data_IF_134407798376
#
_entry.id   IF_134407798376
#
_cell.length_a   1.000
_cell.length_b   1.000
_cell.length_c   1.000
_cell.angle_alpha   90.00
_cell.angle_beta   90.00
_cell.angle_gamma   90.00
#
_symmetry.space_group_name_H-M   'P 1'
#
loop_
_entity.id
_entity.type
_entity.pdbx_description
1 polymer ?
#
# COMPACT_ATOMS: atom_id res chain seq x y z
N UNK A 1 -6.75 0.71 -21.15
CA UNK A 1 -7.01 0.95 -19.27
C UNK A 1 -5.17 1.59 -19.21
N UNK A 2 -5.54 2.00 -18.44
CA UNK A 2 -3.78 2.73 -17.96
C UNK A 2 -3.58 1.99 -16.34
N UNK A 3 -2.45 1.70 -16.78
CA UNK A 3 -1.29 1.06 -15.53
C UNK A 3 -0.96 2.29 -13.85
N UNK A 4 -1.62 2.22 -13.13
CA UNK A 4 -1.61 3.24 -11.79
C UNK A 4 -0.94 2.17 -10.84
N UNK A 5 0.40 2.90 -10.34
CA UNK A 5 0.89 2.73 -9.14
C UNK A 5 0.53 3.51 -7.89
N UNK A 6 -0.34 2.74 -6.79
CA UNK A 6 -0.51 3.68 -5.65
C UNK A 6 -0.43 2.93 -4.91
N UNK A 7 0.63 4.32 -3.84
CA UNK A 7 1.07 3.96 -2.44
C UNK A 7 0.06 4.56 -1.11
N UNK A 8 -0.04 3.57 -0.62
CA UNK A 8 -0.99 3.84 0.39
C UNK A 8 -0.62 3.42 1.85
N UNK A 9 -0.40 4.75 2.49
CA UNK A 9 0.14 4.38 4.30
C UNK A 9 -1.09 3.88 4.98
N UNK A 10 -0.64 2.52 5.71
CA UNK A 10 -2.03 1.79 6.83
C UNK A 10 -1.53 2.30 8.08
N UNK A 11 -2.86 2.83 8.66
CA UNK A 11 -2.91 2.88 10.20
C UNK A 11 -2.01 1.86 10.99
N UNK A 12 -0.99 2.28 11.72
CA UNK A 12 -0.78 0.99 12.70
C UNK A 12 0.94 1.69 12.81
N UNK A 13 1.82 0.68 13.10
CA UNK A 13 3.15 0.99 13.35
C UNK A 13 4.02 -0.51 13.39
N UNK A 14 4.60 -0.78 14.41
CA UNK A 14 5.48 -1.91 14.21
C UNK A 14 4.79 -3.50 14.53
N UNK A 15 3.45 -3.30 14.83
CA UNK A 15 2.96 -3.99 14.60
C UNK A 15 2.36 -5.15 13.14
N UNK A 16 2.82 -4.17 12.59
CA UNK A 16 2.26 -4.37 10.84
C UNK A 16 3.41 -4.69 10.45
N UNK A 17 4.84 -4.64 11.40
CA UNK A 17 6.07 -4.74 10.80
C UNK A 17 5.95 -6.59 10.29
N UNK A 18 6.64 -6.81 8.92
CA UNK A 18 7.41 -8.08 8.94
C UNK A 18 8.47 -8.38 9.51
N UNK A 19 8.67 -9.64 10.67
CA UNK A 19 9.79 -9.48 11.44
C UNK A 19 10.16 -10.76 9.95
N UNK A 20 11.89 -10.94 10.47
CA UNK A 20 12.83 -11.60 9.83
C UNK A 20 12.25 -13.07 9.57
N UNK A 21 12.21 -13.66 8.33
CA UNK A 21 11.77 -15.04 7.84
C UNK A 21 9.96 -14.88 7.39
N UNK A 22 9.66 -13.76 6.81
CA UNK A 22 8.86 -14.08 5.68
C UNK A 22 7.46 -14.57 6.57
N UNK A 23 7.44 -14.36 7.59
CA UNK A 23 5.93 -14.10 8.06
C UNK A 23 5.43 -13.10 8.30
N UNK A 24 4.15 -12.70 7.37
CA UNK A 24 3.48 -11.84 7.47
C UNK A 24 2.53 -11.36 8.68
N UNK A 25 2.53 -10.70 9.71
CA UNK A 25 1.48 -10.57 10.48
C UNK A 25 0.67 -11.33 10.21
N UNK A 26 -0.34 -11.76 11.24
CA UNK A 26 -1.47 -12.91 11.02
C UNK A 26 -2.67 -11.46 10.91
N UNK A 27 -3.19 -12.04 9.33
CA UNK A 27 -4.45 -11.48 9.36
C UNK A 27 -3.98 -9.75 8.37
N UNK A 28 -2.95 -9.77 8.26
CA UNK A 28 -2.27 -8.43 7.65
C UNK A 28 -3.08 -7.90 6.22
N UNK A 29 -3.30 -8.89 5.52
CA UNK A 29 -4.44 -8.17 4.45
C UNK A 29 -5.51 -7.84 4.69
N UNK A 30 -6.40 -8.56 5.98
CA UNK A 30 -7.85 -8.47 6.15
C UNK A 30 -7.36 -6.75 7.34
N UNK A 31 -6.47 -6.71 8.16
CA UNK A 31 -6.28 -5.62 8.38
C UNK A 31 -6.18 -4.44 7.52
N UNK A 32 -5.47 -4.17 6.50
CA UNK A 32 -5.47 -3.74 5.60
C UNK A 32 -6.20 -3.06 4.66
N UNK A 33 -6.84 -3.79 4.73
CA UNK A 33 -8.71 -4.21 4.20
C UNK A 33 -9.50 -3.42 4.70
N UNK A 34 -9.51 -4.09 5.74
CA UNK A 34 -10.44 -2.69 6.71
C UNK A 34 -10.06 -1.68 7.22
N UNK A 35 -9.17 -1.18 7.00
CA UNK A 35 -8.33 -0.30 7.44
C UNK A 35 -8.39 0.73 6.24
N UNK A 36 -8.13 0.16 4.85
CA UNK A 36 -8.70 1.37 3.82
C UNK A 36 -10.88 1.35 3.46
N UNK A 37 -11.51 0.08 3.89
CA UNK A 37 -12.64 0.43 3.52
C UNK A 37 -13.15 1.30 4.64
N UNK A 38 -12.54 1.09 5.90
CA UNK A 38 -12.93 1.99 6.59
C UNK A 38 -12.55 4.11 6.34
N UNK A 39 -11.56 3.99 5.23
CA UNK A 39 -11.21 5.41 4.84
C UNK A 39 -9.93 5.58 6.03
N UNK A 40 -9.21 4.71 6.47
CA UNK A 40 -8.42 4.82 7.16
C UNK A 40 -6.38 5.00 6.91
N UNK A 41 -6.94 5.05 5.51
CA UNK A 41 -5.43 5.46 4.94
C UNK A 41 -5.21 6.36 4.36
N UNK A 42 -3.99 6.81 3.67
CA UNK A 42 -3.48 8.04 3.86
C UNK A 42 -2.96 7.33 1.80
N UNK A 43 -3.69 8.25 1.09
CA UNK A 43 -2.34 7.85 -0.69
C UNK A 43 -1.22 8.80 -0.54
N UNK A 44 -0.18 8.05 -0.37
CA UNK A 44 1.24 9.20 -0.41
C UNK A 44 1.38 9.24 -1.55
N UNK A 45 1.07 8.59 -3.05
CA UNK A 45 1.47 8.58 -4.14
C UNK A 45 0.44 8.10 -5.11
N UNK A 46 0.62 8.42 -5.99
CA UNK A 46 -0.56 7.46 -7.55
C UNK A 46 0.50 8.59 -8.35
N UNK A 47 0.89 7.06 -9.65
CA UNK A 47 1.72 7.85 -10.52
C UNK A 47 1.14 5.97 -11.46
N UNK A 48 1.62 7.00 -12.94
CA UNK A 48 1.42 6.30 -14.16
C UNK A 48 2.72 5.24 -14.53
N UNK A 49 3.74 5.26 -14.09
CA UNK A 49 5.13 4.99 -14.07
C UNK A 49 5.66 4.17 -13.02
N UNK A 50 7.06 2.55 -13.33
CA UNK A 50 7.37 1.95 -11.84
C UNK A 50 8.51 2.20 -11.63
N UNK A 51 8.67 4.03 -11.65
CA UNK A 51 9.88 5.01 -11.12
C UNK A 51 9.85 4.96 -9.96
N UNK A 52 10.88 5.28 -9.53
CA UNK A 52 11.35 5.76 -7.95
C UNK A 52 10.30 6.68 -8.00
N UNK A 53 9.76 7.09 -6.69
CA UNK A 53 8.74 7.77 -6.25
C UNK A 53 9.61 8.79 -5.83
N UNK A 54 9.89 10.12 -5.67
CA UNK A 54 10.47 11.04 -5.17
C UNK A 54 9.54 11.82 -3.95
N UNK A 55 8.23 11.64 -4.10
CA UNK A 55 7.56 12.35 -3.19
C UNK A 55 7.11 10.98 -2.24
N UNK A 56 6.80 9.80 -2.59
CA UNK A 56 7.67 8.67 -1.31
C UNK A 56 8.96 8.95 -0.44
N UNK A 57 10.02 8.63 -0.78
CA UNK A 57 11.06 9.06 -0.43
C UNK A 57 11.45 10.31 0.26
N UNK A 58 10.44 11.27 0.08
CA UNK A 58 10.85 12.71 0.72
C UNK A 58 9.58 12.58 2.11
N UNK A 59 8.49 11.75 1.95
CA UNK A 59 7.35 11.57 2.74
C UNK A 59 8.21 10.70 3.61
N UNK A 60 9.33 9.63 3.69
CA UNK A 60 9.48 8.30 4.19
C UNK A 60 10.77 9.14 5.02
N UNK A 61 11.17 10.23 4.64
CA UNK A 61 12.48 11.15 5.61
C UNK A 61 11.39 11.60 6.20
N UNK A 62 10.22 11.77 6.86
CA UNK A 62 9.81 12.47 7.78
C UNK A 62 9.05 11.75 8.96
N UNK A 63 9.09 10.60 8.48
CA UNK A 63 8.27 9.79 9.59
C UNK A 63 9.47 9.84 10.58
N UNK A 64 8.42 10.05 11.92
CA UNK A 64 9.24 9.78 13.26
C UNK A 64 8.82 8.42 13.93
N UNK A 65 8.12 7.69 13.08
CA UNK A 65 7.78 5.97 13.69
C UNK A 65 8.11 5.45 13.09
N UNK A 66 7.78 4.21 12.85
CA UNK A 66 7.35 2.94 11.81
C UNK A 66 6.39 3.16 11.39
N UNK A 67 6.28 2.95 9.89
CA UNK A 67 5.32 3.07 8.92
C UNK A 67 4.86 2.24 7.95
N UNK A 68 3.96 1.26 7.91
CA UNK A 68 3.77 0.46 6.70
C UNK A 68 2.81 1.20 5.29
N UNK A 69 3.86 0.60 4.11
CA UNK A 69 2.67 0.92 3.09
C UNK A 69 2.84 0.16 2.46
N UNK A 70 1.48 0.33 1.23
CA UNK A 70 1.15 -0.76 0.57
C UNK A 70 1.61 -0.38 -0.75
N UNK A 71 2.02 -0.64 -2.03
CA UNK A 71 1.97 -0.48 -3.27
C UNK A 71 1.01 -1.35 -3.89
N UNK A 72 0.00 -1.25 -4.70
CA UNK A 72 -0.86 -1.75 -5.26
C UNK A 72 -0.63 -1.04 -6.96
N UNK A 73 -0.83 -2.25 -8.01
CA UNK A 73 -1.03 -1.77 -9.39
C UNK A 73 -2.78 -1.88 -9.52
N UNK A 74 -2.79 -1.05 -9.61
CA UNK A 74 -4.37 -0.79 -10.70
C UNK A 74 -4.40 -0.15 -11.92
N UNK A 75 -5.82 -0.92 -12.39
CA UNK A 75 -6.21 -0.76 -14.24
C UNK A 75 -6.91 0.48 -14.07
N UNK A 76 -7.03 1.78 -14.29
CA UNK A 76 -7.88 2.62 -14.51
C UNK A 76 -8.30 3.30 -16.27
N UNK A 77 -9.52 3.50 -16.12
CA UNK A 77 -9.64 4.22 -17.26
C UNK A 77 -9.08 5.57 -16.97
N UNK A 78 -8.78 6.23 -18.40
CA UNK A 78 -8.17 7.48 -18.75
C UNK A 78 -8.84 8.68 -18.14
N UNK A 79 -10.04 8.40 -18.55
CA UNK A 79 -11.27 9.73 -17.30
C UNK A 79 -11.83 9.22 -15.96
N UNK A 80 -11.44 8.28 -15.80
CA UNK A 80 -11.56 8.23 -13.97
C UNK A 80 -10.60 8.94 -13.31
N UNK A 81 -11.71 10.02 -12.63
CA UNK A 81 -11.14 10.50 -11.36
C UNK A 81 -11.08 10.17 -10.22
N UNK A 82 -9.75 9.49 -9.79
CA UNK A 82 -10.14 7.99 -9.13
C UNK A 82 -9.70 8.69 -7.66
N UNK A 83 -11.25 8.91 -7.09
CA UNK A 83 -11.27 9.44 -5.60
C UNK A 83 -10.54 8.19 -4.65
N UNK A 84 -10.60 8.84 -3.82
CA UNK A 84 -9.98 7.92 -2.69
C UNK A 84 -10.95 6.81 -2.48
N UNK A 85 -12.05 6.93 -2.79
CA UNK A 85 -13.38 6.21 -2.27
C UNK A 85 -13.67 5.37 -3.53
N UNK A 86 -13.14 5.26 -4.74
CA UNK A 86 -13.34 4.56 -6.10
C UNK A 86 -11.60 3.41 -5.04
N UNK A 87 -10.47 4.26 -5.23
CA UNK A 87 -9.02 3.40 -4.76
C UNK A 87 -9.69 2.43 -3.81
N UNK A 88 -10.24 2.98 -2.63
CA UNK A 88 -10.77 1.82 -1.59
C UNK A 88 -11.32 0.67 -2.31
N UNK A 89 -12.49 0.90 -2.97
CA UNK A 89 -13.15 0.20 -3.73
C UNK A 89 -12.57 -1.03 -4.22
N UNK A 90 -11.69 -0.84 -4.93
CA UNK A 90 -10.97 -1.04 -6.08
C UNK A 90 -9.89 -2.13 -5.01
N UNK A 91 -9.48 -1.66 -4.19
CA UNK A 91 -8.47 -2.16 -3.07
C UNK A 91 -8.81 -3.08 -2.26
N UNK A 92 -10.04 -2.85 -1.93
CA UNK A 92 -11.24 -4.00 -1.50
C UNK A 92 -11.64 -5.31 -2.01
N UNK A 93 -11.40 -5.12 -3.22
CA UNK A 93 -11.87 -6.05 -3.82
C UNK A 93 -10.60 -7.37 -5.20
N UNK A 94 -9.28 -6.35 -4.17
CA UNK A 94 -7.83 -7.24 -3.95
C UNK A 94 -7.70 -8.16 -3.20
N UNK A 95 -8.21 -8.15 -1.87
CA UNK A 95 -8.16 -8.58 -0.94
C UNK A 95 -8.69 -10.42 -1.37
N UNK A 96 -9.29 -10.58 -2.19
CA UNK A 96 -10.10 -11.84 -2.37
C UNK A 96 -8.94 -12.55 -3.29
N UNK A 97 -7.94 -12.20 -3.65
CA UNK A 97 -7.16 -12.61 -4.53
C UNK A 97 -5.71 -12.71 -4.31
N UNK A 98 -5.46 -12.37 -3.33
CA UNK A 98 -4.09 -11.64 -2.61
C UNK A 98 -3.41 -13.44 -1.95
N UNK A 99 -2.62 -14.12 -3.21
CA UNK A 99 -1.75 -15.58 -2.93
C UNK A 99 -0.49 -15.26 -2.52
N UNK A 100 0.17 -14.62 -2.61
CA UNK A 100 1.58 -13.61 -2.04
C UNK A 100 1.84 -12.89 -1.73
N UNK A 101 2.26 -12.23 0.03
CA UNK A 101 3.03 -10.41 -0.44
C UNK A 101 3.95 -10.67 -0.32
N UNK A 102 4.94 -9.86 -0.83
CA UNK A 102 6.40 -9.04 -0.35
C UNK A 102 6.60 -8.14 -0.02
N UNK A 103 7.37 -7.87 0.92
CA UNK A 103 8.11 -6.90 1.25
C UNK A 103 9.28 -6.48 0.14
N UNK A 104 9.01 -5.39 -0.62
CA UNK A 104 9.87 -5.19 -1.55
C UNK A 104 10.69 -4.03 -1.42
N UNK A 105 10.53 -3.19 -0.30
CA UNK A 105 11.96 -2.42 0.29
C UNK A 105 11.18 -2.43 2.27
N UNK A 106 12.86 -2.13 2.84
CA UNK A 106 12.30 -1.82 4.21
C UNK A 106 13.46 -1.28 5.07
N UNK A 107 13.34 -0.68 5.87
CA UNK A 107 13.61 0.28 6.87
C UNK A 107 13.56 0.71 7.96
N UNK A 108 14.37 1.40 8.54
CA UNK A 108 14.17 0.94 10.34
C UNK A 108 13.14 1.63 10.52
N UNK A 109 12.52 2.74 9.89
CA UNK A 109 11.32 3.42 9.92
C UNK A 109 9.83 3.27 9.08
N UNK A 110 10.40 2.36 7.73
CA UNK A 110 9.22 1.87 7.00
C UNK A 110 9.32 0.47 6.62
N UNK A 111 7.96 0.04 5.82
CA UNK A 111 8.19 -1.38 5.29
C UNK A 111 7.65 -0.97 4.28
N UNK A 112 7.65 -0.95 2.60
CA UNK A 112 6.80 -1.04 1.14
C UNK A 112 6.23 -2.56 1.26
N UNK A 113 5.32 -2.90 0.97
CA UNK A 113 4.56 -4.04 0.90
C UNK A 113 3.57 -4.13 -0.39
N UNK A 114 3.96 -5.05 -1.49
CA UNK A 114 3.28 -5.42 -2.39
C UNK A 114 2.35 -6.57 -2.43
N UNK A 115 1.20 -6.87 -3.18
CA UNK A 115 0.93 -8.22 -3.78
C UNK A 115 0.97 -8.16 -5.06
N UNK A 116 1.62 -9.16 -5.55
CA UNK A 116 1.83 -10.19 -6.14
C UNK A 116 1.00 -10.82 -6.69
N UNK A 117 0.03 -10.34 -7.84
CA UNK A 117 -1.29 -11.10 -8.00
C UNK A 117 -0.85 -11.34 -9.37
#
# INVERSE_FOLDING_TARGET
MKHYFVVLELPGGEELKFTDGKCSPKHFWEDATNAVSLGNTSIISSREDTGVCEEFWKYVGTLKKFTTFVLVHLHLCPNEFVSQSELNKKFTGISSYIQEETVIDAAYNFQLVTIDA
#
